data_IF_397114448452
#
_entry.id   IF_397114448452
#
_cell.length_a   1.000
_cell.length_b   1.000
_cell.length_c   1.000
_cell.angle_alpha   90.00
_cell.angle_beta   90.00
_cell.angle_gamma   90.00
#
_symmetry.space_group_name_H-M   'P 1'
#
loop_
_entity.id
_entity.type
_entity.pdbx_description
1 polymer ?
#
# COMPACT_ATOMS: atom_id res chain seq x y z
N UNK A 1 -45.37 4.35 16.81
CA UNK A 1 -45.19 5.44 18.30
C UNK A 1 -43.70 5.45 18.93
N UNK A 2 -43.33 6.50 18.87
CA UNK A 2 -41.95 6.40 19.53
C UNK A 2 -41.48 6.96 20.65
N UNK A 3 -40.51 6.29 21.09
CA UNK A 3 -40.21 6.38 22.99
C UNK A 3 -39.91 7.41 23.03
N UNK A 4 -40.24 8.30 24.28
CA UNK A 4 -39.62 9.47 24.99
C UNK A 4 -38.14 9.52 24.94
N UNK A 5 -37.86 10.95 24.58
CA UNK A 5 -36.61 11.47 25.15
C UNK A 5 -35.18 10.48 26.02
N UNK A 6 -36.40 11.15 27.22
CA UNK A 6 -36.19 10.81 28.48
C UNK A 6 -36.05 9.21 28.99
N UNK A 7 -36.77 8.25 28.27
CA UNK A 7 -36.64 7.13 28.38
C UNK A 7 -35.45 6.48 27.58
N UNK A 8 -34.47 6.91 26.23
CA UNK A 8 -33.80 6.56 25.96
C UNK A 8 -32.27 7.18 26.49
N UNK A 9 -32.14 7.61 27.80
CA UNK A 9 -31.11 7.89 28.33
C UNK A 9 -31.42 7.47 29.71
N UNK A 10 -32.30 6.77 30.02
CA UNK A 10 -32.31 5.66 31.23
C UNK A 10 -32.15 4.18 31.00
N UNK A 11 -32.65 3.91 30.46
CA UNK A 11 -32.09 3.01 29.52
C UNK A 11 -31.26 1.82 28.73
N UNK A 12 -30.11 2.20 28.67
CA UNK A 12 -28.99 1.41 27.61
C UNK A 12 -28.88 -0.04 27.15
N UNK A 13 -30.17 -0.95 27.80
CA UNK A 13 -30.31 -2.14 27.26
C UNK A 13 -31.82 -1.96 25.94
N UNK A 14 -32.43 -1.32 25.70
CA UNK A 14 -33.65 -0.87 24.90
C UNK A 14 -33.13 -0.33 24.00
N UNK A 15 -31.61 0.49 23.80
CA UNK A 15 -30.68 1.02 23.04
C UNK A 15 -30.37 0.01 21.57
N UNK A 16 -29.87 -1.41 22.80
CA UNK A 16 -28.99 -2.84 21.95
C UNK A 16 -30.12 -3.35 21.25
N UNK A 17 -31.66 -3.49 21.94
CA UNK A 17 -32.36 -4.39 21.14
C UNK A 17 -33.28 -4.11 19.88
N UNK A 18 -33.10 -2.78 19.64
CA UNK A 18 -33.49 -2.39 18.29
C UNK A 18 -31.99 -2.57 16.97
N UNK A 19 -30.66 -2.59 17.68
CA UNK A 19 -29.97 -2.61 16.60
C UNK A 19 -29.61 -3.98 16.67
N UNK A 20 -29.82 -5.05 16.94
CA UNK A 20 -29.41 -5.96 17.26
C UNK A 20 -31.13 -6.79 16.41
N UNK A 21 -31.63 -5.97 15.98
CA UNK A 21 -32.24 -6.86 14.10
C UNK A 21 -31.28 -7.43 13.61
N UNK A 22 -31.31 -8.74 13.49
CA UNK A 22 -30.78 -9.55 12.60
C UNK A 22 -29.73 -9.28 11.54
N UNK A 23 -28.57 -8.58 11.61
CA UNK A 23 -27.87 -8.25 11.03
C UNK A 23 -26.88 -8.90 10.08
N UNK A 24 -28.13 -9.56 8.74
CA UNK A 24 -27.86 -10.62 7.72
C UNK A 24 -27.34 -9.29 6.78
N UNK A 25 -26.12 -9.19 7.14
CA UNK A 25 -24.64 -8.43 6.52
C UNK A 25 -23.91 -10.00 5.96
N UNK A 26 -24.82 -9.98 4.91
CA UNK A 26 -24.27 -11.36 4.00
C UNK A 26 -22.84 -11.27 4.17
N UNK A 27 -22.22 -11.91 4.91
CA UNK A 27 -20.69 -12.48 4.80
C UNK A 27 -19.98 -11.71 3.77
N UNK A 28 -19.44 -10.24 3.60
CA UNK A 28 -19.45 -10.51 1.77
C UNK A 28 -17.58 -10.81 1.57
N UNK A 29 -17.86 -12.42 1.30
CA UNK A 29 -16.48 -13.03 0.78
C UNK A 29 -15.60 -11.73 0.66
N UNK A 30 -14.55 -11.90 1.41
CA UNK A 30 -13.58 -10.92 0.96
C UNK A 30 -13.00 -11.51 -0.14
N UNK A 31 -12.85 -10.85 -1.68
CA UNK A 31 -12.10 -11.04 -2.59
C UNK A 31 -10.64 -10.69 -1.96
N UNK A 32 -9.86 -12.01 -2.41
CA UNK A 32 -8.11 -12.50 -1.96
C UNK A 32 -7.95 -10.83 -2.71
N UNK A 33 -7.43 -10.16 -2.54
CA UNK A 33 -6.56 -8.80 -3.17
C UNK A 33 -5.32 -9.70 -4.03
N UNK A 34 -4.94 -9.93 -4.74
CA UNK A 34 -3.78 -10.70 -5.57
C UNK A 34 -2.44 -9.64 -5.35
N UNK A 35 -1.53 -10.21 -4.86
CA UNK A 35 -0.37 -9.03 -4.87
C UNK A 35 0.07 -8.40 -5.83
N UNK A 36 1.22 -7.69 -5.61
CA UNK A 36 2.00 -7.37 -6.95
C UNK A 36 3.13 -8.52 -7.22
N UNK A 37 3.33 -8.84 -8.59
CA UNK A 37 4.18 -9.55 -9.22
C UNK A 37 5.25 -8.80 -9.19
N UNK A 38 6.33 -9.45 -9.66
CA UNK A 38 8.22 -8.91 -9.91
C UNK A 38 7.38 -7.62 -11.25
N UNK A 39 6.84 -8.15 -12.23
CA UNK A 39 6.89 -7.89 -13.54
C UNK A 39 6.16 -6.70 -13.26
N UNK A 40 4.86 -6.45 -12.47
CA UNK A 40 4.00 -5.16 -11.99
C UNK A 40 5.49 -4.17 -11.30
N UNK A 41 6.07 -4.56 -10.78
CA UNK A 41 6.88 -3.55 -9.55
C UNK A 41 7.71 -3.10 -10.85
N UNK A 42 8.35 -4.05 -11.25
CA UNK A 42 9.59 -3.20 -12.30
C UNK A 42 9.17 -2.18 -13.32
N UNK A 43 7.62 -2.53 -14.10
CA UNK A 43 7.17 -1.53 -14.51
C UNK A 43 6.81 -0.15 -13.91
N UNK A 44 6.58 -0.60 -12.63
CA UNK A 44 6.23 0.86 -11.70
C UNK A 44 7.83 1.63 -11.38
N UNK A 45 8.49 0.91 -11.61
CA UNK A 45 9.71 1.48 -11.26
C UNK A 45 10.24 2.24 -12.87
N UNK A 46 10.31 1.51 -13.88
CA UNK A 46 10.40 2.41 -15.48
C UNK A 46 9.71 3.59 -15.39
N UNK A 47 8.46 3.32 -15.06
CA UNK A 47 7.35 4.55 -15.05
C UNK A 47 7.35 5.78 -13.97
N UNK A 48 8.20 5.89 -12.80
CA UNK A 48 8.91 6.29 -11.52
C UNK A 48 10.15 7.11 -12.74
N UNK A 49 10.75 6.38 -13.27
CA UNK A 49 12.29 7.26 -13.90
C UNK A 49 11.86 8.12 -15.01
N UNK A 50 10.55 7.60 -15.74
CA UNK A 50 9.67 8.45 -16.51
C UNK A 50 9.27 9.76 -16.01
N UNK A 51 8.31 9.67 -14.98
CA UNK A 51 7.30 10.61 -14.17
C UNK A 51 8.51 10.98 -13.75
N UNK A 52 9.87 11.26 -12.96
CA UNK A 52 10.16 11.73 -11.59
C UNK A 52 9.63 13.28 -11.55
N UNK A 53 9.74 13.55 -10.33
CA UNK A 53 9.73 14.66 -9.51
C UNK A 53 7.86 15.08 -9.55
N UNK A 54 7.16 14.40 -10.65
CA UNK A 54 5.71 14.54 -10.34
C UNK A 54 5.26 14.18 -9.19
N UNK A 55 4.08 15.26 -9.17
CA UNK A 55 3.04 14.92 -7.62
C UNK A 55 2.30 14.09 -8.00
N UNK A 56 2.03 13.48 -9.08
CA UNK A 56 0.95 12.24 -9.00
C UNK A 56 1.10 11.67 -10.14
N UNK A 57 1.88 10.56 -10.23
CA UNK A 57 2.93 9.65 -10.60
C UNK A 57 2.00 8.63 -10.42
N UNK A 58 1.20 7.97 -9.32
CA UNK A 58 0.33 6.90 -9.24
C UNK A 58 -0.71 7.32 -9.84
N UNK A 59 -0.92 8.02 -10.51
CA UNK A 59 -2.46 8.41 -11.10
C UNK A 59 -2.19 8.25 -12.81
N UNK A 60 -1.06 8.60 -13.17
CA UNK A 60 -0.06 8.73 -14.58
C UNK A 60 -0.16 7.29 -14.97
N UNK A 61 0.38 6.44 -13.42
CA UNK A 61 0.25 5.02 -13.75
C UNK A 61 -0.71 4.35 -13.99
N UNK A 62 -1.54 4.57 -13.19
CA UNK A 62 -3.05 4.14 -13.95
C UNK A 62 -4.03 3.80 -15.21
N UNK A 63 -3.60 2.62 -15.65
CA UNK A 63 -4.25 2.21 -16.91
C UNK A 63 -2.78 1.30 -17.72
N UNK A 64 -1.76 2.00 -16.97
CA UNK A 64 -0.35 0.68 -17.23
C UNK A 64 -0.13 -0.31 -16.54
N UNK A 65 -0.88 -0.44 -15.32
CA UNK A 65 -0.69 -1.85 -15.08
C UNK A 65 -2.32 -1.65 -14.49
N UNK A 66 -2.98 -3.52 -14.78
CA UNK A 66 -4.57 -3.43 -14.02
C UNK A 66 -4.43 -3.66 -12.49
N UNK A 67 -4.53 -1.99 -12.01
CA UNK A 67 -4.04 -1.51 -10.74
C UNK A 67 -4.49 -0.36 -10.68
N UNK A 68 -5.69 -0.05 -9.49
CA UNK A 68 -5.87 1.41 -8.73
C UNK A 68 -4.68 2.29 -8.79
N UNK A 69 -4.94 3.69 -8.49
CA UNK A 69 -3.97 4.37 -8.38
C UNK A 69 -3.86 4.40 -7.11
N UNK A 70 -4.76 4.44 -5.91
CA UNK A 70 -5.21 3.88 -4.20
C UNK A 70 -3.95 2.78 -4.09
N UNK A 71 -4.23 1.62 -4.84
CA UNK A 71 -3.38 0.68 -4.61
C UNK A 71 -1.87 0.73 -5.16
N UNK A 72 -1.54 1.68 -6.30
CA UNK A 72 -0.41 1.92 -6.25
C UNK A 72 -0.08 2.62 -5.27
N UNK A 73 -0.35 3.64 -4.70
CA UNK A 73 0.17 4.44 -3.58
C UNK A 73 0.40 3.98 -2.75
N UNK A 74 -0.32 3.10 -2.10
CA UNK A 74 -0.02 1.81 -0.92
C UNK A 74 0.74 1.30 -1.48
N UNK A 75 1.83 0.53 -2.17
CA UNK A 75 2.40 0.35 -2.71
C UNK A 75 3.73 0.71 -2.66
N UNK A 76 3.80 1.99 -3.01
CA UNK A 76 5.00 3.08 -3.21
C UNK A 76 5.19 3.27 -1.86
N UNK A 77 4.50 3.49 -0.69
CA UNK A 77 4.18 3.68 0.62
C UNK A 77 4.99 2.66 1.68
N UNK A 78 5.49 1.41 0.84
CA UNK A 78 5.99 0.82 1.50
C UNK A 78 7.34 0.76 1.67
N UNK A 79 8.12 0.19 2.80
CA UNK A 79 9.58 0.17 3.27
C UNK A 79 10.27 -0.42 2.35
N UNK A 80 10.11 -1.42 1.97
CA UNK A 80 10.37 -2.25 0.60
C UNK A 80 10.51 -1.77 -0.67
N UNK A 81 9.33 -1.45 -0.76
CA UNK A 81 9.18 -0.55 -2.33
C UNK A 81 10.29 1.01 -2.30
N UNK A 82 10.59 1.51 -1.54
CA UNK A 82 11.22 2.73 -1.29
C UNK A 82 12.86 2.52 -1.11
N UNK A 83 12.82 1.77 -0.76
CA UNK A 83 14.45 1.03 -0.98
C UNK A 83 14.13 0.64 -2.43
N UNK A 84 14.04 -0.37 -3.09
CA UNK A 84 14.20 -0.32 -4.87
C UNK A 84 14.24 0.98 -5.37
N UNK A 85 13.10 1.59 -5.15
CA UNK A 85 12.96 3.04 -6.19
C UNK A 85 14.21 3.78 -5.68
N UNK A 86 14.76 3.89 -4.69
CA UNK A 86 15.88 4.86 -4.29
C UNK A 86 17.54 3.81 -5.12
N UNK A 87 17.47 2.60 -4.99
CA UNK A 87 18.43 2.00 -5.79
C UNK A 87 18.20 2.18 -7.35
N UNK A 88 16.85 2.12 -7.53
CA UNK A 88 16.88 2.08 -9.00
C UNK A 88 17.06 3.45 -9.88
N UNK A 89 16.88 4.23 -9.03
CA UNK A 89 17.15 5.81 -9.21
C UNK A 89 18.56 6.41 -8.82
N UNK A 90 19.03 5.76 -8.66
CA UNK A 90 20.59 6.14 -8.04
C UNK A 90 21.04 6.36 -9.59
N UNK A 91 21.50 7.54 -9.88
CA UNK A 91 23.03 7.52 -10.98
C UNK A 91 24.03 6.70 -10.58
N UNK A 92 24.13 5.91 -11.79
CA UNK A 92 25.12 4.91 -11.58
C UNK A 92 26.51 5.47 -11.84
N UNK A 93 27.82 5.95 -10.92
CA UNK A 93 28.45 6.36 -11.49
C UNK A 93 29.53 5.74 -12.21
N UNK A 94 29.27 4.32 -12.72
CA UNK A 94 30.59 3.61 -13.76
C UNK A 94 29.76 3.99 -15.30
N UNK A 95 28.69 4.69 -15.26
CA UNK A 95 28.39 5.30 -16.65
C UNK A 95 28.61 6.36 -17.44
N UNK A 96 29.70 7.11 -16.83
CA UNK A 96 30.45 8.27 -17.02
C UNK A 96 31.82 8.22 -17.84
N UNK A 97 31.81 7.17 -17.81
CA UNK A 97 33.07 7.61 -18.50
C UNK A 97 33.59 6.19 -19.78
N UNK A 98 32.29 5.94 -20.61
CA UNK A 98 32.15 5.65 -22.14
C UNK A 98 31.69 6.95 -23.26
N UNK A 99 31.59 8.56 -22.92
CA UNK A 99 31.13 9.03 -23.82
C UNK A 99 32.86 9.81 -24.50
N UNK A 100 32.96 8.88 -25.33
CA UNK A 100 34.45 9.23 -26.63
C UNK A 100 33.34 10.38 -27.34
N UNK A 101 33.68 11.59 -26.83
CA UNK A 101 33.28 12.52 -27.51
C UNK A 101 34.19 13.09 -27.61
N UNK A 102 35.81 12.90 -28.85
CA UNK A 102 36.43 13.79 -28.92
C UNK A 102 36.31 14.85 -29.91
N UNK A 103 36.33 16.19 -29.20
CA UNK A 103 36.46 17.74 -29.67
C UNK A 103 35.27 18.23 -29.92
N UNK A 104 35.03 19.04 -29.30
CA UNK A 104 34.45 20.68 -29.24
C UNK A 104 33.99 21.12 -28.07
N UNK A 105 35.13 22.11 -27.67
CA UNK A 105 34.20 23.40 -27.11
C UNK A 105 33.98 23.79 -25.58
N UNK A 106 34.51 24.50 -24.49
CA UNK A 106 34.74 25.62 -24.53
C UNK A 106 34.06 26.59 -24.08
N UNK A 107 34.28 26.90 -22.92
CA UNK A 107 33.15 28.15 -22.86
C UNK A 107 32.51 27.93 -21.27
N UNK A 108 33.24 28.99 -20.44
CA UNK A 108 33.19 28.92 -18.94
C UNK A 108 31.16 29.65 -18.56
N UNK A 109 31.27 28.91 -17.49
CA UNK A 109 30.22 29.96 -16.24
C UNK A 109 30.91 29.72 -14.92
N UNK A 110 32.12 29.75 -14.09
CA UNK A 110 31.75 29.66 -12.59
C UNK A 110 30.71 30.30 -12.43
N UNK A 111 29.99 29.77 -11.52
CA UNK A 111 28.66 29.58 -10.95
C UNK A 111 29.19 29.85 -9.33
N UNK A 112 29.53 30.76 -8.74
CA UNK A 112 30.05 31.12 -7.06
C UNK A 112 28.62 30.33 -6.49
N UNK A 113 29.43 29.24 -5.82
CA UNK A 113 28.49 28.54 -4.69
C UNK A 113 28.07 29.54 -3.48
N UNK A 114 27.07 30.13 -3.42
CA UNK A 114 26.61 30.71 -2.17
C UNK A 114 26.47 29.91 -0.82
N UNK A 115 27.05 29.59 0.11
CA UNK A 115 27.31 28.84 1.19
C UNK A 115 26.00 29.76 1.80
N UNK A 116 24.96 28.93 1.92
CA UNK A 116 23.85 29.73 2.92
C UNK A 116 24.19 29.04 4.15
N UNK A 117 24.59 30.05 5.15
CA UNK A 117 24.75 30.03 6.53
C UNK A 117 23.26 29.66 7.05
N UNK A 118 23.05 28.17 7.08
CA UNK A 118 21.72 28.03 8.05
C UNK A 118 22.16 27.89 9.12
N UNK A 119 21.04 29.06 10.28
CA UNK A 119 21.32 29.50 11.50
C UNK A 119 21.11 28.16 12.45
N UNK A 120 21.95 28.09 13.36
CA UNK A 120 22.33 27.13 14.06
C UNK A 120 21.30 27.39 15.02
N UNK A 121 19.77 26.99 15.43
CA UNK A 121 19.07 27.09 16.28
C UNK A 121 19.91 26.20 17.86
N UNK A 122 20.60 27.24 18.20
CA UNK A 122 20.62 26.48 20.03
C UNK A 122 19.11 26.08 20.39
N UNK A 123 19.29 24.87 20.63
CA UNK A 123 17.66 24.62 21.25
C UNK A 123 18.04 24.58 22.49
N UNK A 124 17.51 25.75 24.07
CA UNK A 124 17.86 25.83 25.26
C UNK A 124 17.29 24.53 25.88
N UNK A 125 18.30 24.02 26.99
CA UNK A 125 18.23 22.46 27.35
C UNK A 125 16.79 22.98 28.21
N UNK A 126 15.77 22.65 28.08
CA UNK A 126 14.81 22.84 29.40
C UNK A 126 14.94 21.00 29.89
N UNK A 127 15.86 21.99 30.91
CA UNK A 127 15.71 21.08 32.51
C UNK A 127 14.08 20.79 33.07
N UNK A 128 13.71 19.40 33.14
CA UNK A 128 12.71 19.13 34.20
C UNK A 128 11.68 18.34 33.53
N UNK A 129 11.91 17.07 33.19
CA UNK A 129 10.27 16.22 32.70
C UNK A 129 10.75 15.17 34.01
N UNK A 130 9.77 15.09 35.26
CA UNK A 130 9.63 13.91 36.02
C UNK A 130 9.01 12.69 35.58
N UNK A 131 10.06 12.19 35.19
CA UNK A 131 9.13 10.73 34.50
C UNK A 131 8.80 9.49 35.65
N UNK A 132 7.30 9.64 35.69
CA UNK A 132 7.12 8.58 36.46
C UNK A 132 7.22 7.28 35.89
N UNK A 133 7.63 5.94 36.36
CA UNK A 133 7.56 4.90 35.79
C UNK A 133 6.18 4.45 35.19
N UNK A 134 6.09 4.35 34.38
CA UNK A 134 4.31 4.03 33.72
C UNK A 134 3.93 2.50 34.68
N UNK A 135 2.68 1.88 34.97
CA UNK A 135 2.32 0.80 35.50
C UNK A 135 2.61 0.13 34.61
N UNK A 136 3.25 -1.41 34.94
CA UNK A 136 3.35 -2.22 33.98
C UNK A 136 2.20 -3.05 33.65
N UNK A 137 1.78 -2.60 32.38
CA UNK A 137 0.43 -3.60 31.77
C UNK A 137 1.06 -5.49 31.99
N UNK A 138 -0.05 -6.08 33.06
CA UNK A 138 0.32 -7.03 32.90
C UNK A 138 -0.44 -8.24 31.38
N UNK A 139 0.21 -8.68 30.66
CA UNK A 139 -0.13 -9.01 29.35
C UNK A 139 -0.68 -10.45 29.59
N UNK A 140 -2.02 -10.82 29.29
CA UNK A 140 -2.36 -11.65 29.45
C UNK A 140 -2.39 -12.51 28.61
N UNK A 141 -2.00 -13.86 28.96
CA UNK A 141 -1.77 -15.24 27.85
C UNK A 141 -2.86 -15.37 27.09
N UNK A 142 -2.65 -14.73 25.68
CA UNK A 142 -3.74 -15.06 24.64
C UNK A 142 -2.97 -16.79 24.57
N UNK A 143 -4.51 -17.43 24.66
CA UNK A 143 -4.11 -19.38 24.59
C UNK A 143 -3.99 -19.43 22.76
N UNK A 144 -2.23 -20.37 22.83
CA UNK A 144 -2.20 -20.56 21.71
C UNK A 144 -3.09 -21.47 20.89
N UNK A 145 -3.78 -20.84 19.73
CA UNK A 145 -4.91 -21.77 19.44
C UNK A 145 -4.28 -22.38 18.06
N UNK A 146 -3.90 -23.32 17.73
CA UNK A 146 -3.06 -24.06 16.89
C UNK A 146 -4.12 -24.07 16.09
N UNK A 147 -4.31 -23.71 14.86
CA UNK A 147 -5.13 -24.41 13.48
C UNK A 147 -4.87 -25.40 12.80
N UNK A 148 -6.18 -26.28 13.60
CA UNK A 148 -6.15 -27.53 12.73
C UNK A 148 -6.10 -27.44 10.80
N UNK A 149 -5.19 -27.79 10.31
CA UNK A 149 -5.25 -27.69 8.92
C UNK A 149 -6.32 -29.03 8.21
N UNK A 150 -7.15 -28.35 8.18
CA UNK A 150 -8.08 -29.87 7.38
C UNK A 150 -7.49 -29.93 6.42
N UNK A 151 -7.18 -30.77 5.56
CA UNK A 151 -6.63 -30.83 4.59
C UNK A 151 -7.80 -31.06 3.70
N UNK A 152 -8.14 -30.42 2.30
CA UNK A 152 -9.14 -31.13 1.64
C UNK A 152 -8.16 -31.49 0.34
N UNK A 153 -9.68 -32.97 0.24
CA UNK A 153 -8.49 -33.49 -0.97
C UNK A 153 -8.95 -32.83 -2.42
N UNK A 154 -7.36 -32.68 -2.80
CA UNK A 154 -7.63 -32.32 -4.37
C UNK A 154 -8.47 -32.80 -5.64
N UNK A 155 -9.74 -32.42 -5.98
CA UNK A 155 -10.07 -32.87 -7.16
C UNK A 155 -9.04 -32.24 -8.12
N UNK A 156 -9.36 -33.72 -8.98
CA UNK A 156 -8.85 -34.08 -9.92
C UNK A 156 -9.46 -33.17 -11.40
N UNK A 157 -8.88 -32.14 -12.33
CA UNK A 157 -9.74 -31.54 -12.95
C UNK A 157 -9.68 -32.34 -14.80
N UNK A 158 -9.65 -33.62 -14.72
CA UNK A 158 -9.99 -34.06 -16.21
C UNK A 158 -10.94 -34.76 -16.19
N UNK A 159 -11.73 -33.87 -16.69
CA UNK A 159 -12.68 -34.26 -17.35
C UNK A 159 -13.37 -33.79 -18.68
N UNK A 160 -13.70 -33.88 -19.97
CA UNK A 160 -13.50 -32.69 -20.98
C UNK A 160 -15.21 -32.52 -21.14
N UNK A 161 -15.78 -31.26 -20.89
CA UNK A 161 -16.87 -31.50 -21.08
C UNK A 161 -17.35 -31.00 -22.68
N UNK A 162 -18.03 -32.61 -23.33
CA UNK A 162 -18.02 -32.98 -24.75
C UNK A 162 -19.11 -31.47 -24.85
N UNK A 163 -19.18 -30.81 -25.87
CA UNK A 163 -19.73 -29.54 -26.26
C UNK A 163 -20.05 -30.12 -27.28
N UNK A 164 -21.47 -30.55 -27.48
CA UNK A 164 -22.66 -30.72 -28.80
C UNK A 164 -23.42 -29.96 -28.95
N UNK A 165 -22.64 -29.56 -30.34
CA UNK A 165 -23.47 -28.68 -31.43
C UNK A 165 -24.38 -29.64 -31.78
N UNK A 166 -25.49 -29.22 -31.19
CA UNK A 166 -26.70 -29.97 -31.96
C UNK A 166 -27.20 -28.95 -32.73
N UNK A 167 -27.35 -29.05 -34.11
CA UNK A 167 -27.72 -28.61 -35.37
C UNK A 167 -29.49 -28.36 -35.24
N UNK A 168 -29.55 -27.32 -35.22
CA UNK A 168 -30.87 -26.21 -36.06
C UNK A 168 -31.12 -26.12 -36.92
N UNK A 169 -31.18 -26.83 -38.10
CA UNK A 169 -31.87 -27.08 -39.73
C UNK A 169 -33.79 -27.39 -39.37
N UNK A 170 -34.02 -26.44 -40.38
CA UNK A 170 -35.73 -25.88 -40.67
C UNK A 170 -36.47 -25.14 -39.77
N UNK A 171 -37.11 -24.68 -40.76
CA UNK A 171 -37.72 -24.59 -41.80
C UNK A 171 -38.90 -23.28 -41.88
#
# INVERSE_FOLDING_TARGET
MGFSQHERSAHPKVRNEARVGPSGGAKRRRLRQRGFTGDEVNLMLELERRFHGDQFVAKKNEGCLDRTAKQLRDKRALPSYKSLREEYLRPNPLQEESSDDPAGSSGNEEVAVQEEVVPQLVFAEADGDDTQPAPQATEPEIPVVVPTIVVSPLLDPSSPQETAWSQGITG
#
